data_IF_109157736661
#
_entry.id   IF_109157736661
#
_cell.length_a   1.000
_cell.length_b   1.000
_cell.length_c   1.000
_cell.angle_alpha   90.00
_cell.angle_beta   90.00
_cell.angle_gamma   90.00
#
_symmetry.space_group_name_H-M   'P 1'
#
loop_
_entity.id
_entity.type
_entity.pdbx_description
1 polymer ?
#
# COMPACT_ATOMS: atom_id res chain seq x y z
N UNK A 1 -15.79 0.41 -35.44
CA UNK A 1 -14.45 -0.23 -35.36
C UNK A 1 -14.81 -0.60 -33.69
N UNK A 2 -14.42 -1.88 -33.68
CA UNK A 2 -15.05 -2.65 -32.36
C UNK A 2 -14.86 -2.71 -31.52
N UNK A 3 -13.81 -2.00 -30.06
CA UNK A 3 -13.21 -2.50 -29.23
C UNK A 3 -13.30 -3.54 -28.69
N UNK A 4 -12.79 -4.56 -29.02
CA UNK A 4 -12.72 -5.67 -28.31
C UNK A 4 -11.95 -5.59 -26.45
N UNK A 5 -12.34 -5.55 -25.72
CA UNK A 5 -11.92 -5.47 -24.40
C UNK A 5 -11.60 -6.78 -24.04
N UNK A 6 -10.06 -7.21 -24.32
CA UNK A 6 -9.62 -8.51 -24.14
C UNK A 6 -9.37 -9.05 -22.45
N UNK A 7 -10.28 -9.38 -21.73
CA UNK A 7 -10.23 -10.18 -20.75
C UNK A 7 -8.63 -9.72 -19.66
N UNK A 8 -9.09 -9.36 -18.20
CA UNK A 8 -8.18 -9.56 -17.17
C UNK A 8 -7.43 -8.13 -16.59
N UNK A 9 -8.11 -6.90 -17.42
CA UNK A 9 -6.76 -5.71 -17.39
C UNK A 9 -7.79 -4.74 -17.26
N UNK A 10 -8.89 -4.73 -16.55
CA UNK A 10 -9.66 -3.42 -15.83
C UNK A 10 -9.18 -2.96 -14.49
N UNK A 11 -8.92 -3.65 -13.78
CA UNK A 11 -7.98 -3.13 -12.58
C UNK A 11 -6.94 -2.62 -12.71
N UNK A 12 -6.27 -2.55 -13.88
CA UNK A 12 -4.72 -1.97 -14.45
C UNK A 12 -5.08 -0.09 -14.68
N UNK A 13 -6.42 -0.01 -15.23
CA UNK A 13 -6.72 0.93 -15.36
C UNK A 13 -6.39 2.58 -14.19
N UNK A 14 -6.53 1.79 -13.72
CA UNK A 14 -6.72 2.95 -11.86
C UNK A 14 -5.55 2.32 -10.96
N UNK A 15 -4.49 1.43 -11.83
CA UNK A 15 -3.09 1.50 -10.83
C UNK A 15 -2.52 2.98 -11.00
N UNK A 16 -1.90 3.16 -9.06
CA UNK A 16 -1.35 4.19 -8.99
C UNK A 16 0.45 3.54 -8.90
N UNK A 17 1.17 4.36 -10.43
CA UNK A 17 2.87 4.27 -9.90
C UNK A 17 3.44 4.91 -8.84
N UNK A 18 3.60 4.40 -8.07
CA UNK A 18 4.08 4.85 -6.46
C UNK A 18 5.86 4.43 -6.30
N UNK A 19 6.30 5.51 -5.85
CA UNK A 19 7.85 5.78 -5.65
C UNK A 19 7.75 4.90 -4.22
N UNK A 20 8.92 4.30 -4.29
CA UNK A 20 9.81 3.31 -3.17
C UNK A 20 9.30 4.29 -1.62
N UNK A 21 10.29 5.92 -1.48
CA UNK A 21 9.90 6.98 -0.88
C UNK A 21 8.50 6.96 -0.65
N UNK A 22 7.08 6.91 -1.86
CA UNK A 22 5.72 7.08 -1.08
C UNK A 22 5.54 5.76 -0.07
N UNK A 23 6.00 4.04 -0.57
CA UNK A 23 5.36 3.58 -0.26
C UNK A 23 5.99 3.64 1.62
N UNK A 24 6.64 4.19 1.52
CA UNK A 24 7.65 4.09 3.30
C UNK A 24 6.57 5.03 4.05
N UNK A 25 6.55 4.76 5.50
CA UNK A 25 5.38 4.89 6.60
C UNK A 25 4.34 4.18 6.80
N UNK A 26 3.25 4.27 7.33
CA UNK A 26 2.48 3.33 7.85
C UNK A 26 1.10 3.71 7.53
N UNK A 27 0.20 2.71 6.93
CA UNK A 27 -0.71 2.26 6.34
C UNK A 27 -1.77 1.55 7.21
N UNK A 28 -2.52 2.14 6.97
CA UNK A 28 -4.07 1.48 8.27
C UNK A 28 -5.15 0.86 6.84
N UNK A 29 -5.80 -0.16 7.44
CA UNK A 29 -7.35 -0.08 6.78
C UNK A 29 -8.07 0.41 8.62
N UNK A 30 -9.78 0.13 7.78
CA UNK A 30 -10.78 0.04 8.94
C UNK A 30 -11.10 -1.21 9.36
N UNK A 31 -10.17 -1.90 8.93
CA UNK A 31 -10.19 -3.51 9.91
C UNK A 31 -9.13 -3.28 11.04
N UNK A 32 -8.93 -2.29 11.35
CA UNK A 32 -7.29 -2.28 12.21
C UNK A 32 -6.26 -3.01 11.56
N UNK A 33 -5.90 -3.23 10.25
CA UNK A 33 -4.76 -3.77 9.91
C UNK A 33 -3.58 -2.62 9.60
N UNK A 34 -2.70 -2.76 10.17
CA UNK A 34 -1.41 -1.48 9.84
C UNK A 34 -0.17 -2.77 9.40
N UNK A 35 0.09 -1.91 8.00
CA UNK A 35 1.63 -2.21 7.99
C UNK A 35 2.28 -1.00 7.94
N UNK A 36 3.59 -1.26 8.41
CA UNK A 36 4.83 -0.39 8.16
C UNK A 36 6.11 -0.34 7.69
N UNK A 37 5.98 0.70 6.36
CA UNK A 37 7.27 0.38 5.58
C UNK A 37 8.35 0.89 5.99
N UNK A 38 9.96 0.46 5.66
CA UNK A 38 11.09 1.34 6.11
C UNK A 38 11.62 1.05 4.68
N UNK A 39 12.70 2.18 5.05
CA UNK A 39 13.58 2.38 3.94
C UNK A 39 14.13 1.72 3.57
N UNK A 40 14.45 0.53 4.41
CA UNK A 40 15.84 -0.48 4.14
C UNK A 40 14.62 -2.19 3.33
N UNK A 41 13.90 -1.55 3.02
CA UNK A 41 12.67 -2.83 1.92
C UNK A 41 12.38 -3.82 3.25
N UNK A 42 11.99 -3.07 4.33
CA UNK A 42 11.59 -4.02 5.55
C UNK A 42 10.49 -3.53 5.39
N UNK A 43 9.47 -4.44 6.24
CA UNK A 43 7.50 -4.19 6.76
C UNK A 43 7.72 -4.68 8.15
N UNK A 44 7.03 -4.07 9.22
CA UNK A 44 5.84 -4.76 10.38
C UNK A 44 4.72 -4.49 10.21
N UNK A 45 3.97 -5.70 10.01
CA UNK A 45 2.49 -5.96 10.27
C UNK A 45 1.93 -5.95 11.90
N UNK A 46 0.43 -5.36 11.87
CA UNK A 46 -0.41 -5.77 13.15
C UNK A 46 -1.44 -5.92 12.32
N UNK A 47 -2.18 -7.15 13.22
CA UNK A 47 -3.54 -7.82 12.79
C UNK A 47 -3.87 -8.21 10.85
N UNK A 48 -2.39 -8.43 10.71
CA UNK A 48 -3.00 -9.08 9.27
C UNK A 48 -3.62 -9.67 9.25
N UNK A 49 -3.64 -11.10 10.09
CA UNK A 49 -4.73 -12.21 9.99
C UNK A 49 -6.07 -11.84 9.78
N UNK A 50 -5.90 -10.44 10.32
CA UNK A 50 -7.81 -9.86 9.45
C UNK A 50 -8.05 -9.68 8.12
N UNK A 51 -7.14 -9.66 7.19
CA UNK A 51 -7.32 -9.57 5.73
C UNK A 51 -7.62 -10.68 5.51
N UNK A 52 -8.48 -11.17 4.47
CA UNK A 52 -8.93 -12.28 3.86
C UNK A 52 -7.53 -12.94 2.93
N UNK A 53 -6.55 -12.34 2.70
CA UNK A 53 -5.57 -12.49 1.69
C UNK A 53 -4.51 -13.48 2.89
N UNK A 54 -4.64 -13.34 3.96
CA UNK A 54 -3.48 -13.80 4.99
C UNK A 54 -3.89 -15.06 5.44
N UNK A 55 -5.29 -15.83 5.23
CA UNK A 55 -5.81 -16.73 5.23
C UNK A 55 -5.41 -17.80 3.87
N UNK A 56 -4.28 -17.14 3.52
CA UNK A 56 -3.70 -18.35 2.20
C UNK A 56 -2.73 -18.59 2.34
N UNK A 57 -1.52 -18.11 3.44
CA UNK A 57 -0.85 -18.38 4.26
C UNK A 57 -1.02 -19.13 5.45
N UNK A 58 -0.37 -20.11 5.33
CA UNK A 58 -0.79 -21.59 6.36
C UNK A 58 -0.85 -20.91 7.94
N UNK A 59 -0.16 -19.97 8.54
CA UNK A 59 -0.30 -19.28 9.98
C UNK A 59 -0.30 -18.13 9.74
N UNK A 60 -1.15 -17.10 9.83
CA UNK A 60 -1.92 -16.01 9.34
C UNK A 60 -1.56 -15.20 10.51
N UNK A 61 -1.58 -15.36 11.96
CA UNK A 61 -1.21 -14.76 13.15
C UNK A 61 0.44 -14.89 13.49
N UNK A 62 1.17 -15.01 12.37
CA UNK A 62 2.64 -15.25 12.85
C UNK A 62 2.99 -14.32 11.86
N UNK A 63 2.45 -13.50 10.86
CA UNK A 63 2.58 -12.92 9.49
C UNK A 63 2.72 -11.15 9.97
N UNK A 64 4.20 -11.07 11.19
CA UNK A 64 4.14 -10.04 11.75
C UNK A 64 5.34 -8.93 11.25
N UNK A 65 6.33 -9.56 10.22
CA UNK A 65 6.82 -8.81 9.41
C UNK A 65 7.73 -9.41 7.84
N UNK A 66 8.21 -8.83 7.50
CA UNK A 66 8.76 -9.38 6.29
C UNK A 66 9.79 -8.08 5.10
N UNK A 67 9.97 -8.46 4.22
CA UNK A 67 10.81 -7.78 2.76
C UNK A 67 9.68 -7.32 2.14
N UNK A 68 9.89 -6.16 1.74
CA UNK A 68 9.13 -5.44 0.30
C UNK A 68 9.77 -5.18 -0.88
N UNK A 69 9.04 -5.69 -1.75
CA UNK A 69 9.71 -5.22 -3.34
C UNK A 69 8.55 -5.30 -4.21
N UNK A 70 9.40 -3.88 -5.63
CA UNK A 70 8.07 -4.03 -6.53
C UNK A 70 7.63 -4.92 -7.35
N UNK A 71 6.49 -5.64 -7.71
CA UNK A 71 6.74 -6.25 -9.23
C UNK A 71 6.92 -5.29 -10.07
N UNK A 72 8.30 -5.76 -11.05
CA UNK A 72 9.19 -4.96 -11.98
C UNK A 72 8.91 -6.02 -13.48
N UNK A 73 9.15 -5.66 -14.48
CA UNK A 73 9.59 -6.67 -15.75
C UNK A 73 10.93 -7.04 -15.35
N UNK A 74 11.30 -8.39 -15.07
CA UNK A 74 13.13 -8.16 -15.15
C UNK A 74 13.57 -7.92 -16.48
N UNK A 75 14.67 -7.49 -16.52
CA UNK A 75 15.52 -7.14 -17.34
C UNK A 75 15.72 -8.44 -18.35
N UNK A 76 14.66 -8.56 -19.62
CA UNK A 76 14.75 -9.91 -20.74
C UNK A 76 13.52 -10.85 -20.52
N UNK A 77 13.26 -10.37 -19.53
CA UNK A 77 11.75 -11.42 -19.19
C UNK A 77 10.72 -10.48 -19.38
N UNK A 78 9.51 -11.44 -19.97
CA UNK A 78 8.06 -10.17 -20.20
C UNK A 78 7.08 -11.11 -18.82
N UNK A 79 7.92 -11.42 -17.49
CA UNK A 79 7.22 -11.83 -16.57
C UNK A 79 7.52 -10.73 -15.36
N UNK A 80 6.86 -10.27 -14.76
CA UNK A 80 6.78 -9.38 -13.90
C UNK A 80 7.57 -10.26 -12.48
N UNK A 81 8.42 -9.71 -12.08
CA UNK A 81 9.46 -10.49 -10.90
C UNK A 81 9.46 -9.86 -9.43
N UNK A 82 9.40 -9.74 -8.82
CA UNK A 82 9.54 -9.26 -7.49
C UNK A 82 11.04 -8.89 -7.73
N UNK A 83 11.40 -7.17 -7.63
CA UNK A 83 12.49 -6.59 -7.60
C UNK A 83 12.78 -5.82 -6.73
N UNK A 84 14.01 -5.97 -5.65
CA UNK A 84 13.74 -4.83 -4.65
C UNK A 84 15.12 -3.65 -4.85
N UNK A 85 15.22 -3.40 -6.19
CA UNK A 85 15.84 -2.37 -6.74
C UNK A 85 15.05 -1.78 -7.20
N UNK A 86 13.68 -1.94 -8.09
CA UNK A 86 13.29 -0.91 -8.49
C UNK A 86 12.56 0.39 -7.49
N UNK A 87 12.78 1.37 -8.40
CA UNK A 87 12.38 2.79 -7.76
C UNK A 87 10.87 2.97 -7.32
N UNK A 88 9.94 1.99 -8.07
CA UNK A 88 8.70 2.26 -8.19
C UNK A 88 7.62 1.36 -9.15
N UNK A 89 6.49 1.21 -8.43
CA UNK A 89 5.43 0.21 -9.38
C UNK A 89 4.04 0.43 -8.96
N UNK A 90 3.61 -0.66 -9.98
CA UNK A 90 2.27 -0.35 -9.01
C UNK A 90 1.48 -2.21 -8.64
N UNK A 91 2.32 -2.22 -8.03
CA UNK A 91 2.20 -3.80 -7.39
C UNK A 91 3.30 -3.92 -6.72
N UNK A 92 3.16 -4.23 -4.79
CA UNK A 92 4.18 -5.18 -3.97
C UNK A 92 4.41 -6.13 -4.04
N UNK A 93 5.34 -6.98 -3.65
CA UNK A 93 5.41 -8.41 -3.24
C UNK A 93 5.96 -7.86 -2.02
N UNK A 94 5.17 -8.74 -0.87
CA UNK A 94 4.87 -8.88 1.06
C UNK A 94 5.61 -9.99 0.82
N UNK A 95 6.78 -10.41 0.92
CA UNK A 95 6.96 -11.18 1.84
C UNK A 95 7.68 -11.66 3.19
N UNK A 96 6.88 -12.28 3.81
CA UNK A 96 6.63 -12.49 4.97
C UNK A 96 7.89 -13.34 5.14
N UNK A 97 8.81 -12.83 6.62
CA UNK A 97 9.39 -14.18 6.95
C UNK A 97 9.20 -15.15 7.31
N UNK A 98 8.38 -15.88 8.29
CA UNK A 98 7.67 -16.75 8.39
C UNK A 98 7.20 -17.42 7.34
N UNK A 99 6.92 -18.58 7.44
CA UNK A 99 6.38 -19.24 6.53
C UNK A 99 6.45 -19.53 5.20
N UNK A 100 7.29 -18.46 4.38
CA UNK A 100 7.75 -18.28 3.41
C UNK A 100 6.27 -17.45 2.59
N UNK A 101 5.85 -17.22 3.23
CA UNK A 101 4.25 -16.54 2.72
C UNK A 101 4.57 -15.54 1.63
N UNK A 102 4.50 -15.41 0.60
CA UNK A 102 4.04 -13.57 -0.47
C UNK A 102 2.72 -13.67 -1.04
N UNK A 103 2.63 -12.07 0.03
CA UNK A 103 1.01 -11.19 -0.50
C UNK A 103 1.87 -10.44 -1.34
N UNK A 104 0.69 -10.35 -2.64
CA UNK A 104 0.71 -9.13 -3.30
C UNK A 104 -0.18 -8.34 -3.05
N UNK A 105 0.09 -6.89 -3.20
CA UNK A 105 -0.36 -5.65 -2.47
C UNK A 105 -0.40 -4.78 -4.31
N UNK A 106 -2.03 -4.61 -4.31
CA UNK A 106 -2.12 -3.60 -5.43
C UNK A 106 -2.26 -2.28 -4.91
N UNK A 107 -1.69 -1.24 -5.88
CA UNK A 107 -1.83 0.16 -5.49
C UNK A 107 -2.61 0.63 -6.84
N UNK A 108 -3.35 1.34 -5.92
CA UNK A 108 -4.49 2.15 -6.50
C UNK A 108 -4.51 3.80 -6.12
N UNK A 109 -5.51 5.00 -7.01
CA UNK A 109 -5.26 6.25 -6.74
C UNK A 109 -4.62 6.79 -7.42
N UNK A 110 -4.19 8.05 -6.61
CA UNK A 110 -3.81 9.14 -7.50
C UNK A 110 -2.24 9.21 -6.37
N UNK A 111 -1.15 9.77 -7.04
CA UNK A 111 -0.01 10.26 -6.10
C UNK A 111 0.03 10.90 -4.90
N UNK A 112 -1.36 11.43 -5.06
CA UNK A 112 -1.39 12.59 -3.59
C UNK A 112 -2.26 11.75 -2.65
N UNK A 113 -3.09 10.85 -2.83
CA UNK A 113 -3.73 10.00 -1.52
C UNK A 113 -3.92 8.14 -2.34
N UNK A 114 -2.51 7.80 -2.50
CA UNK A 114 -2.77 6.78 -2.68
C UNK A 114 -3.58 5.28 -1.72
N UNK A 115 -3.91 4.23 -2.68
CA UNK A 115 -4.28 3.33 -1.68
C UNK A 115 -3.72 1.75 -2.05
N UNK A 116 -3.48 1.16 -1.04
CA UNK A 116 -3.30 -0.29 -0.91
C UNK A 116 -4.05 -1.61 -0.73
N UNK A 117 -4.02 -2.09 -1.67
CA UNK A 117 -4.89 -3.53 -1.21
C UNK A 117 -4.23 -4.88 -1.72
N UNK A 118 -3.87 -5.34 -0.23
CA UNK A 118 -3.07 -6.89 -0.04
C UNK A 118 -4.51 -7.97 -0.55
N UNK A 119 -4.26 -8.28 -1.95
CA UNK A 119 -5.22 -9.18 -2.39
C UNK A 119 -4.59 -9.98 -3.42
N UNK A 120 -5.14 -11.52 -3.83
CA UNK A 120 -4.77 -12.54 -4.78
C UNK A 120 -5.32 -12.36 -5.91
N UNK A 121 -6.20 -11.59 -6.07
CA UNK A 121 -7.08 -10.90 -7.27
C UNK A 121 -7.28 -9.26 -7.20
N UNK A 122 -6.50 -8.64 -8.29
CA UNK A 122 -6.88 -7.66 -8.55
C UNK A 122 -7.56 -6.91 -9.37
N UNK A 123 -8.88 -7.64 -9.80
CA UNK A 123 -9.76 -7.67 -10.52
C UNK A 123 -11.47 -8.07 -9.41
N UNK A 124 -10.76 -8.18 -8.31
CA UNK A 124 -11.65 -8.61 -7.27
C UNK A 124 -11.43 -7.43 -6.44
N UNK A 125 -10.25 -6.68 -6.19
CA UNK A 125 -10.06 -5.87 -5.78
C UNK A 125 -10.25 -6.25 -3.88
N UNK A 126 -10.44 -5.37 -3.12
CA UNK A 126 -9.83 -5.57 -1.21
C UNK A 126 -11.70 -5.62 -1.57
N UNK A 127 -12.32 -7.05 -0.50
CA UNK A 127 -13.35 -6.49 0.22
C UNK A 127 -13.48 -5.55 1.32
N UNK A 128 -14.25 -4.64 1.17
CA UNK A 128 -14.64 -4.12 2.36
C UNK A 128 -13.67 -2.80 2.72
N UNK A 129 -13.42 -3.12 4.49
CA UNK A 129 -12.87 -2.18 5.42
C UNK A 129 -10.99 -3.06 4.96
N UNK A 130 -10.73 -3.67 3.64
CA UNK A 130 -9.31 -4.52 3.55
C UNK A 130 -8.22 -3.37 2.73
N UNK A 131 -8.80 -2.04 2.57
CA UNK A 131 -8.13 -0.90 1.98
C UNK A 131 -7.52 -0.47 3.17
N UNK A 132 -5.87 -0.35 2.57
CA UNK A 132 -5.01 0.64 3.48
C UNK A 132 -4.82 1.46 2.88
N UNK A 133 -4.90 2.95 3.77
CA UNK A 133 -4.98 4.15 3.77
C UNK A 133 -3.16 4.53 4.46
N UNK A 134 -2.53 5.35 3.58
CA UNK A 134 -1.02 5.94 4.28
C UNK A 134 -1.81 6.90 5.10
N UNK A 135 -1.38 6.97 6.82
CA UNK A 135 -1.17 8.35 7.59
C UNK A 135 -0.96 8.71 7.09
N UNK A 136 -0.57 9.82 6.45
CA UNK A 136 -0.32 11.79 6.06
C UNK A 136 0.10 12.08 7.09
N UNK A 137 1.10 12.20 8.36
CA UNK A 137 1.14 12.78 8.96
C UNK A 137 -0.13 14.49 8.84
N UNK A 138 -1.29 14.57 10.12
CA UNK A 138 -2.38 15.26 9.78
C UNK A 138 -1.44 16.89 9.58
N UNK A 139 -1.21 17.54 8.42
CA UNK A 139 -0.89 18.94 7.88
C UNK A 139 -1.25 20.24 9.05
N UNK A 140 -0.27 20.23 9.91
CA UNK A 140 -0.29 20.93 10.82
C UNK A 140 -1.68 22.28 10.55
N UNK A 141 -2.93 22.53 10.75
CA UNK A 141 -3.73 23.43 10.30
C UNK A 141 -2.99 24.75 10.60
N UNK A 142 -3.50 25.75 9.73
CA UNK A 142 -2.81 26.75 9.88
C UNK A 142 -2.81 27.50 11.79
N UNK A 143 -1.84 27.80 12.44
CA UNK A 143 -2.21 28.78 12.92
C UNK A 143 -3.33 29.50 13.93
N UNK A 144 -4.41 29.07 14.30
CA UNK A 144 -5.11 30.16 14.94
C UNK A 144 -4.49 31.74 15.20
N UNK A 145 -4.78 32.37 14.00
CA UNK A 145 -4.14 33.64 14.52
C UNK A 145 -4.84 34.27 15.99
N UNK A 146 -4.06 34.59 17.48
CA UNK A 146 -4.59 34.92 18.37
C UNK A 146 -4.75 36.20 18.58
N UNK A 147 -6.42 36.28 18.50
CA UNK A 147 -6.70 37.85 19.02
C UNK A 147 -5.69 38.83 20.12
N UNK A 148 -5.32 39.66 19.49
CA UNK A 148 -4.59 40.22 20.63
C UNK A 148 -5.92 41.38 20.76
N UNK A 149 -6.54 41.84 21.52
CA UNK A 149 -7.41 42.78 21.95
C UNK A 149 -6.06 44.32 22.33
N UNK A 150 -6.26 45.51 21.17
CA UNK A 150 -5.86 46.76 21.02
C UNK A 150 -5.93 47.23 22.78
N UNK A 151 -5.23 47.03 23.39
CA UNK A 151 -5.60 48.34 25.06
C UNK A 151 -4.99 49.83 24.50
N UNK A 152 -5.95 50.39 23.89
CA UNK A 152 -6.41 51.67 23.58
C UNK A 152 -5.36 52.43 25.49
N UNK A 153 -4.90 53.35 25.32
CA UNK A 153 -4.69 53.88 26.72
C UNK A 153 -5.42 54.83 27.09
N UNK A 154 -5.88 55.26 28.13
CA UNK A 154 -6.00 56.69 28.71
C UNK A 154 -5.12 56.36 30.27
#
# INVERSE_FOLDING_TARGET
MALTVSCGWAGAIHAAEISADQVEGRWTSDADTSLTFHEDRTFAAEHFDKLPVAHDCGEPSALLSGRWAFYAPAEGDQFNTADETAARGTVLSLIFTTGDCEVRAYLFGDDSAPVMCPTGDADAGCPGDGYLHRNQPAASGPEAAGTRPVGSGR
#
